data_IF_426438145677
#
_entry.id   IF_426438145677
#
_cell.length_a   1.000
_cell.length_b   1.000
_cell.length_c   1.000
_cell.angle_alpha   90.00
_cell.angle_beta   90.00
_cell.angle_gamma   90.00
#
_symmetry.space_group_name_H-M   'P 1'
#
loop_
_entity.id
_entity.type
_entity.pdbx_description
1 polymer ?
#
# COMPACT_ATOMS: atom_id res chain seq x y z
N UNK A 1 -37.39 5.00 18.60
CA UNK A 1 -36.53 5.78 18.15
C UNK A 1 -37.17 5.96 17.01
N UNK A 2 -37.72 7.67 16.50
CA UNK A 2 -38.21 8.37 14.82
C UNK A 2 -37.11 7.92 14.49
N UNK A 3 -36.54 6.70 13.51
CA UNK A 3 -35.78 7.37 11.71
C UNK A 3 -36.20 8.44 11.29
N UNK A 4 -36.01 9.44 11.14
CA UNK A 4 -36.18 10.61 10.02
C UNK A 4 -35.94 10.29 9.32
N UNK A 5 -36.91 9.36 8.03
CA UNK A 5 -35.99 9.17 6.97
C UNK A 5 -35.67 10.26 5.95
N UNK A 6 -34.57 9.89 5.52
CA UNK A 6 -33.58 10.95 4.69
C UNK A 6 -34.73 11.44 3.46
N UNK A 7 -34.92 12.44 3.43
CA UNK A 7 -35.44 13.46 2.58
C UNK A 7 -35.18 12.92 0.82
N UNK A 8 -36.18 12.36 0.23
CA UNK A 8 -35.98 12.51 -1.14
C UNK A 8 -36.22 12.94 -2.13
N UNK A 9 -35.60 13.06 -3.67
CA UNK A 9 -35.56 14.40 -4.23
C UNK A 9 -36.87 14.11 -4.90
N UNK A 10 -38.08 13.46 -4.95
CA UNK A 10 -39.26 13.12 -5.28
C UNK A 10 -40.13 14.40 -3.90
N UNK A 11 -39.82 14.33 -2.92
CA UNK A 11 -40.26 15.23 -1.75
C UNK A 11 -39.88 16.72 -2.18
N UNK A 12 -38.47 16.78 -2.68
CA UNK A 12 -38.41 18.70 -3.08
C UNK A 12 -38.97 18.65 -4.32
N UNK A 13 -39.02 18.07 -5.07
CA UNK A 13 -40.08 18.30 -6.74
C UNK A 13 -41.27 18.21 -6.33
N UNK A 14 -41.77 17.60 -5.04
CA UNK A 14 -43.57 17.79 -4.62
C UNK A 14 -43.48 19.31 -4.07
N UNK A 15 -42.32 19.14 -2.87
CA UNK A 15 -42.65 20.80 -2.28
C UNK A 15 -42.42 22.27 -3.21
N UNK A 16 -41.69 21.81 -4.07
CA UNK A 16 -41.27 23.06 -5.08
C UNK A 16 -42.31 23.19 -6.32
N UNK A 17 -43.27 22.35 -6.39
CA UNK A 17 -43.89 22.71 -7.51
C UNK A 17 -43.30 22.20 -9.22
N UNK A 18 -42.54 21.16 -8.73
CA UNK A 18 -41.45 21.05 -10.31
C UNK A 18 -41.46 19.68 -10.46
N UNK A 19 -40.75 18.98 -11.41
CA UNK A 19 -40.62 18.44 -11.72
C UNK A 19 -39.45 17.45 -11.66
N UNK A 20 -38.76 16.48 -11.32
CA UNK A 20 -38.18 15.27 -10.62
C UNK A 20 -37.20 15.45 -11.59
N UNK A 21 -37.31 15.79 -13.17
CA UNK A 21 -36.11 16.14 -14.14
C UNK A 21 -35.85 17.85 -14.12
N UNK A 22 -36.61 18.35 -13.40
CA UNK A 22 -36.28 19.78 -12.92
C UNK A 22 -35.49 20.23 -11.79
N UNK A 23 -35.74 19.48 -11.10
CA UNK A 23 -34.81 19.04 -9.63
C UNK A 23 -33.60 19.09 -9.71
N UNK A 24 -33.48 17.64 -10.83
CA UNK A 24 -32.08 17.08 -11.00
C UNK A 24 -31.36 18.15 -12.30
N UNK A 25 -32.25 18.53 -13.22
CA UNK A 25 -31.57 19.86 -13.78
C UNK A 25 -30.69 20.98 -12.56
N UNK A 26 -31.51 21.57 -11.31
CA UNK A 26 -31.07 22.34 -10.83
C UNK A 26 -29.85 21.55 -9.92
N UNK A 27 -30.04 20.69 -9.64
CA UNK A 27 -28.67 20.23 -8.45
C UNK A 27 -27.23 19.83 -9.45
N UNK A 28 -27.65 19.41 -10.63
CA UNK A 28 -26.66 18.65 -11.62
C UNK A 28 -26.09 20.55 -12.38
N UNK A 29 -26.85 21.02 -12.03
CA UNK A 29 -26.11 22.90 -12.87
C UNK A 29 -26.22 22.91 -14.22
N UNK A 30 -27.35 22.01 -14.90
CA UNK A 30 -27.40 21.52 -16.51
C UNK A 30 -28.88 22.03 -16.81
N UNK A 31 -28.59 22.73 -17.98
CA UNK A 31 -30.33 22.56 -18.95
C UNK A 31 -30.78 24.08 -18.78
N UNK A 32 -31.50 24.36 -19.70
CA UNK A 32 -32.14 26.08 -19.34
C UNK A 32 -33.15 25.74 -18.39
N UNK A 33 -32.93 26.42 -17.40
CA UNK A 33 -33.92 26.40 -15.63
C UNK A 33 -33.77 27.84 -15.87
N UNK A 34 -35.47 28.67 -15.68
CA UNK A 34 -35.14 29.72 -15.53
C UNK A 34 -34.86 30.25 -14.11
N UNK A 35 -34.12 31.25 -13.91
CA UNK A 35 -33.71 31.92 -12.76
C UNK A 35 -34.59 31.42 -11.23
N UNK A 36 -35.92 31.85 -11.28
CA UNK A 36 -37.02 31.95 -10.79
C UNK A 36 -37.28 30.46 -10.08
N UNK A 37 -37.53 29.51 -11.10
CA UNK A 37 -37.14 28.05 -10.93
C UNK A 37 -36.45 27.44 -10.19
N UNK A 38 -35.18 27.83 -10.77
CA UNK A 38 -33.55 27.45 -9.92
C UNK A 38 -33.69 27.92 -8.41
N UNK A 39 -33.45 29.41 -7.80
CA UNK A 39 -34.30 29.62 -6.49
C UNK A 39 -35.04 28.96 -5.70
N UNK A 40 -36.15 28.89 -6.34
CA UNK A 40 -36.93 27.95 -5.28
C UNK A 40 -36.93 27.00 -5.30
N UNK A 41 -36.34 26.04 -6.06
CA UNK A 41 -36.03 24.46 -6.19
C UNK A 41 -34.69 24.70 -4.85
N UNK A 42 -33.51 25.23 -4.99
CA UNK A 42 -32.47 25.56 -4.13
C UNK A 42 -33.08 26.48 -2.72
N UNK A 43 -33.66 26.78 -2.42
CA UNK A 43 -34.64 27.49 -1.35
C UNK A 43 -35.36 25.91 -0.65
N UNK A 44 -35.86 25.42 -1.55
CA UNK A 44 -36.67 24.12 -1.31
C UNK A 44 -35.77 23.21 -0.20
N UNK A 45 -34.66 22.79 -1.65
CA UNK A 45 -33.65 22.02 -0.68
C UNK A 45 -33.33 22.18 0.36
N UNK A 46 -32.43 23.12 0.68
CA UNK A 46 -31.92 24.19 2.08
C UNK A 46 -33.40 24.01 3.24
N UNK A 47 -34.16 24.42 2.82
CA UNK A 47 -35.65 23.98 3.98
C UNK A 47 -36.03 22.51 3.96
N UNK A 48 -35.99 21.81 3.18
CA UNK A 48 -36.00 20.20 3.58
C UNK A 48 -34.90 19.59 4.30
N UNK A 49 -33.62 20.06 4.04
CA UNK A 49 -32.27 19.49 4.53
C UNK A 49 -31.75 18.78 3.63
N UNK A 50 -32.85 18.36 2.16
CA UNK A 50 -32.01 17.57 1.27
C UNK A 50 -30.71 17.65 0.80
N UNK A 51 -29.85 16.18 0.67
CA UNK A 51 -28.76 16.20 0.57
C UNK A 51 -28.70 15.24 -0.40
N UNK A 52 -27.76 15.39 -1.54
CA UNK A 52 -27.86 14.17 -3.03
C UNK A 52 -27.32 13.15 -2.78
N UNK A 53 -27.75 12.17 -2.67
CA UNK A 53 -27.61 10.72 -2.96
C UNK A 53 -26.71 10.19 -3.61
N UNK A 54 -25.45 10.38 -3.20
CA UNK A 54 -24.07 9.97 -4.24
C UNK A 54 -24.51 8.96 -5.28
N UNK A 55 -25.32 7.72 -4.67
CA UNK A 55 -25.13 6.61 -4.94
C UNK A 55 -26.19 7.10 -6.26
N UNK A 56 -27.60 7.93 -5.90
CA UNK A 56 -28.09 8.03 -7.60
C UNK A 56 -27.25 8.92 -7.87
N UNK A 57 -26.87 10.01 -8.35
CA UNK A 57 -26.09 10.62 -8.97
C UNK A 57 -24.97 9.52 -10.17
N UNK A 58 -24.23 8.55 -9.13
CA UNK A 58 -23.49 7.50 -9.97
C UNK A 58 -23.93 7.24 -10.63
N UNK A 59 -25.59 6.36 -10.35
CA UNK A 59 -26.86 6.00 -11.64
C UNK A 59 -26.55 6.99 -12.39
N UNK A 60 -27.02 7.83 -12.41
CA UNK A 60 -27.31 8.94 -13.22
C UNK A 60 -26.21 9.56 -13.95
N UNK A 61 -24.90 9.44 -13.84
CA UNK A 61 -23.79 9.81 -14.30
C UNK A 61 -23.07 8.41 -14.88
N UNK A 62 -23.37 7.54 -14.68
CA UNK A 62 -22.38 6.30 -14.77
C UNK A 62 -20.94 6.91 -14.20
N UNK A 63 -20.86 7.24 -13.32
CA UNK A 63 -19.28 7.84 -12.61
C UNK A 63 -19.88 7.88 -11.27
N UNK A 64 -19.41 6.81 -9.99
CA UNK A 64 -19.31 6.78 -8.92
C UNK A 64 -18.37 7.56 -7.82
N UNK A 65 -17.68 8.16 -8.86
CA UNK A 65 -16.30 8.81 -8.26
C UNK A 65 -15.75 8.30 -7.16
N UNK A 66 -15.55 6.82 -6.97
CA UNK A 66 -15.13 6.08 -5.78
C UNK A 66 -13.87 4.98 -6.30
N UNK A 67 -13.23 4.94 -5.31
CA UNK A 67 -11.88 4.29 -5.66
C UNK A 67 -11.73 2.55 -4.69
N UNK A 68 -11.86 1.56 -5.13
CA UNK A 68 -11.36 0.63 -4.45
C UNK A 68 -9.96 0.51 -4.14
N UNK A 69 -9.37 0.71 -2.77
CA UNK A 69 -8.30 0.34 -2.27
C UNK A 69 -7.93 -1.39 -1.55
N UNK A 70 -7.44 -2.16 -2.30
CA UNK A 70 -7.55 -3.58 -1.74
C UNK A 70 -5.71 -3.77 -0.86
N UNK A 71 -6.06 -3.81 0.18
CA UNK A 71 -4.60 -3.88 1.11
C UNK A 71 -4.61 -4.95 2.41
N UNK A 72 -3.62 -5.94 2.80
CA UNK A 72 -3.69 -6.94 3.54
C UNK A 72 -3.65 -6.44 5.35
N UNK A 73 -3.54 -5.39 5.87
CA UNK A 73 -4.04 -4.79 6.33
C UNK A 73 -3.66 -3.72 6.89
N UNK A 74 -4.31 -2.62 7.86
CA UNK A 74 -4.24 -1.04 7.71
C UNK A 74 -3.01 -0.74 8.69
N UNK A 75 -2.51 -1.89 9.49
CA UNK A 75 -1.51 -1.51 10.78
C UNK A 75 -0.09 -1.36 10.55
N UNK A 76 0.43 -1.35 9.93
CA UNK A 76 1.43 -1.32 8.84
C UNK A 76 1.61 0.26 8.46
N UNK A 77 3.08 0.71 8.89
CA UNK A 77 2.99 2.08 8.57
C UNK A 77 3.68 2.40 7.00
N UNK A 78 4.18 1.20 6.60
CA UNK A 78 4.38 1.64 4.94
C UNK A 78 3.07 1.34 4.14
N UNK A 79 1.60 1.05 4.70
CA UNK A 79 0.52 1.03 4.15
C UNK A 79 -0.22 2.34 4.68
N UNK A 80 0.10 3.11 5.83
CA UNK A 80 -0.57 4.39 6.39
C UNK A 80 -0.03 5.40 5.23
N UNK A 81 1.43 5.54 4.66
CA UNK A 81 2.14 6.10 4.29
C UNK A 81 1.35 6.02 2.56
N UNK A 82 0.95 4.53 1.99
CA UNK A 82 0.55 4.39 0.93
C UNK A 82 -0.97 5.10 0.97
N UNK A 83 -1.34 4.90 2.01
CA UNK A 83 -2.95 5.36 2.05
C UNK A 83 -3.08 7.05 2.10
N UNK A 84 -2.05 7.74 2.77
CA UNK A 84 -2.01 8.97 2.57
C UNK A 84 -1.83 9.16 1.60
N UNK A 85 -0.73 9.03 0.37
CA UNK A 85 0.12 9.44 -0.72
C UNK A 85 -1.67 9.21 -1.93
N UNK A 86 -2.28 8.13 -1.79
CA UNK A 86 -3.76 7.88 -2.39
C UNK A 86 -4.87 8.91 -2.01
N UNK A 87 -5.26 9.05 -1.02
CA UNK A 87 -6.01 10.19 -0.23
C UNK A 87 -5.42 11.55 -0.65
N UNK A 88 -4.53 11.67 -0.87
CA UNK A 88 -3.98 13.07 -1.40
C UNK A 88 -4.27 13.56 -2.37
N UNK A 89 -4.41 12.35 -3.36
CA UNK A 89 -4.61 12.71 -4.82
C UNK A 89 -6.31 12.53 -5.18
N UNK A 90 -6.56 11.88 -4.43
CA UNK A 90 -8.20 11.41 -4.79
C UNK A 90 -9.19 12.50 -3.74
N UNK A 91 -8.84 13.41 -2.99
CA UNK A 91 -9.24 14.39 -2.86
C UNK A 91 -8.91 15.45 -3.58
N UNK A 92 -7.91 15.72 -3.91
CA UNK A 92 -7.78 16.69 -4.65
C UNK A 92 -8.61 16.81 -6.38
N UNK A 93 -8.71 15.44 -6.71
CA UNK A 93 -9.64 14.94 -8.24
C UNK A 93 -10.99 15.15 -7.39
N UNK A 94 -11.39 15.06 -6.65
CA UNK A 94 -12.57 14.86 -6.10
C UNK A 94 -13.42 13.46 -6.13
N UNK A 95 -12.03 12.15 -6.00
CA UNK A 95 -12.63 10.62 -5.94
C UNK A 95 -12.47 10.66 -4.11
N UNK A 96 -13.47 10.00 -4.46
CA UNK A 96 -13.81 8.70 -2.66
C UNK A 96 -12.88 7.70 -2.49
N UNK A 97 -12.68 7.20 -1.16
CA UNK A 97 -12.20 5.74 -1.00
C UNK A 97 -12.62 5.28 -0.29
N UNK A 98 -12.81 3.25 -1.01
CA UNK A 98 -13.81 2.33 0.01
C UNK A 98 -12.50 1.23 0.01
N UNK A 99 -12.05 1.16 1.40
CA UNK A 99 -10.90 0.17 1.81
C UNK A 99 -11.08 -1.18 2.04
N UNK A 100 -10.95 -2.03 1.52
CA UNK A 100 -11.09 -3.55 1.52
C UNK A 100 -9.85 -3.82 2.09
N UNK A 101 -9.77 -4.41 3.24
CA UNK A 101 -8.97 -5.31 3.97
C UNK A 101 -8.73 -6.72 3.62
N UNK A 102 -7.89 -7.61 3.47
CA UNK A 102 -8.21 -9.13 3.09
C UNK A 102 -7.38 -10.06 4.13
N UNK A 103 -6.80 -9.50 5.47
CA UNK A 103 -6.40 -9.98 6.79
C UNK A 103 -5.43 -11.22 6.58
N UNK A 104 -4.40 -10.73 5.48
CA UNK A 104 -3.54 -12.06 4.45
C UNK A 104 -4.23 -13.23 4.59
N UNK A 105 -5.55 -13.25 3.92
CA UNK A 105 -6.58 -14.33 3.55
C UNK A 105 -6.74 -15.07 2.21
N UNK A 106 -6.43 -15.64 2.14
CA UNK A 106 -6.87 -15.92 0.33
C UNK A 106 -8.33 -16.29 0.23
N UNK A 107 -8.69 -16.50 0.93
CA UNK A 107 -10.14 -16.49 0.43
C UNK A 107 -11.10 -14.95 0.97
N UNK A 108 -10.38 -14.07 2.01
CA UNK A 108 -11.06 -13.27 2.23
C UNK A 108 -10.59 -11.93 1.35
N UNK A 109 -9.29 -12.04 1.00
CA UNK A 109 -8.76 -11.71 -0.97
C UNK A 109 -9.72 -11.56 -1.87
N UNK A 110 -10.41 -13.09 -1.88
CA UNK A 110 -11.24 -13.57 -3.13
C UNK A 110 -12.77 -12.95 -2.79
N UNK A 111 -12.97 -12.87 -1.57
CA UNK A 111 -14.49 -12.16 -1.39
C UNK A 111 -14.08 -10.59 -1.41
N UNK A 112 -13.17 -9.87 -1.15
CA UNK A 112 -13.26 -8.22 -1.43
C UNK A 112 -13.11 -8.36 -3.14
N UNK A 113 -12.49 -9.20 -3.68
CA UNK A 113 -12.75 -8.96 -5.52
C UNK A 113 -14.36 -8.75 -5.63
N UNK A 114 -14.95 -9.64 -5.26
CA UNK A 114 -16.44 -9.28 -5.14
C UNK A 114 -17.02 -7.99 -4.33
N UNK A 115 -16.67 -7.94 -3.43
CA UNK A 115 -17.12 -6.71 -3.41
C UNK A 115 -16.28 -5.24 -4.16
N UNK A 116 -15.05 -5.15 -4.43
CA UNK A 116 -14.80 -4.49 -5.17
C UNK A 116 -15.79 -4.25 -6.81
N UNK A 117 -16.49 -5.29 -7.33
CA UNK A 117 -17.10 -5.89 -8.18
C UNK A 117 -18.61 -4.92 -8.18
N UNK A 118 -19.35 -5.42 -6.84
CA UNK A 118 -20.30 -4.92 -6.85
C UNK A 118 -20.82 -3.55 -6.07
N UNK A 119 -19.29 -2.77 -5.87
CA UNK A 119 -19.64 -1.72 -4.84
C UNK A 119 -19.53 -0.84 -5.96
N UNK A 120 -19.66 -0.57 -7.82
CA UNK A 120 -19.57 0.21 -8.41
C UNK A 120 -18.52 1.39 -8.46
N UNK A 121 -17.33 0.89 -8.25
CA UNK A 121 -15.91 1.68 -7.94
C UNK A 121 -16.12 2.20 -9.69
N UNK A 122 -15.46 3.32 -10.06
CA UNK A 122 -14.41 3.69 -10.74
C UNK A 122 -13.22 3.07 -11.18
N UNK A 123 -12.49 2.31 -10.08
CA UNK A 123 -11.54 1.57 -10.38
C UNK A 123 -10.99 1.27 -9.01
N UNK A 124 -9.69 0.50 -9.05
CA UNK A 124 -9.09 -0.16 -7.85
C UNK A 124 -7.80 0.05 -7.82
N UNK A 125 -6.84 -0.21 -6.54
CA UNK A 125 -5.79 -0.04 -6.47
C UNK A 125 -6.10 -1.43 -5.59
N UNK A 126 -4.78 -2.21 -5.63
CA UNK A 126 -4.23 -3.66 -5.31
C UNK A 126 -3.09 -3.27 -4.57
N UNK A 127 -2.80 -3.60 -3.54
CA UNK A 127 -1.48 -3.76 -2.94
C UNK A 127 -1.44 -5.26 -2.02
N UNK A 128 -1.71 -5.98 -2.48
CA UNK A 128 -2.02 -7.36 -1.57
C UNK A 128 -1.00 -8.99 -2.10
N UNK A 129 -0.74 -9.32 -1.72
CA UNK A 129 0.17 -10.70 -1.91
C UNK A 129 -0.57 -11.87 -2.56
N UNK A 130 -2.20 -12.16 -1.41
CA UNK A 130 -3.09 -13.39 -1.64
C UNK A 130 -3.59 -13.11 -3.25
N UNK A 131 -3.64 -12.33 -3.86
CA UNK A 131 -4.49 -12.20 -5.18
C UNK A 131 -3.67 -12.09 -6.31
N UNK A 132 -3.60 -13.23 -6.92
CA UNK A 132 -2.77 -13.08 -8.40
C UNK A 132 -3.87 -12.74 -10.29
N UNK A 133 -2.78 -13.00 -10.59
CA UNK A 133 -2.83 -12.34 -12.19
C UNK A 133 -4.73 -12.85 -12.12
N UNK A 134 -4.75 -13.79 -12.40
CA UNK A 134 -6.40 -14.77 -12.78
C UNK A 134 -7.48 -13.72 -11.82
N UNK A 135 -6.99 -13.27 -10.71
CA UNK A 135 -8.52 -12.45 -9.73
C UNK A 135 -8.24 -11.07 -10.04
N UNK A 136 -6.92 -10.54 -10.93
CA UNK A 136 -6.71 -9.39 -10.66
C UNK A 136 -7.52 -8.94 -12.45
N UNK A 137 -7.59 -10.14 -13.31
CA UNK A 137 -8.18 -10.14 -14.42
C UNK A 137 -9.21 -9.94 -14.32
N UNK A 138 -10.13 -10.92 -13.38
CA UNK A 138 -11.28 -11.33 -13.40
C UNK A 138 -11.98 -9.34 -12.67
N UNK A 139 -11.43 -8.60 -12.01
CA UNK A 139 -11.97 -7.25 -11.72
C UNK A 139 -11.85 -6.85 -13.29
N UNK A 140 -11.27 -7.00 -13.79
CA UNK A 140 -10.77 -6.31 -15.18
C UNK A 140 -11.70 -6.53 -16.15
N UNK A 141 -12.64 -8.05 -16.26
CA UNK A 141 -13.03 -7.84 -16.97
C UNK A 141 -14.88 -7.54 -16.71
N UNK A 142 -15.34 -6.95 -15.83
CA UNK A 142 -16.04 -5.97 -15.05
C UNK A 142 -15.93 -4.43 -15.28
N UNK A 143 -14.73 -4.57 -16.75
CA UNK A 143 -14.25 -2.95 -16.90
C UNK A 143 -13.91 -1.93 -15.99
N UNK A 144 -13.11 -2.57 -14.83
CA UNK A 144 -12.93 -1.68 -13.75
C UNK A 144 -11.56 -1.42 -14.20
N UNK A 145 -10.98 -0.42 -14.44
CA UNK A 145 -9.52 -0.34 -14.46
C UNK A 145 -8.74 -0.36 -13.32
N UNK A 146 -7.38 -0.62 -12.99
CA UNK A 146 -7.21 -1.72 -12.10
C UNK A 146 -5.05 -1.35 -11.96
N UNK A 147 -4.51 -0.62 -10.98
CA UNK A 147 -3.42 -0.84 -10.51
C UNK A 147 -2.83 -1.73 -9.28
N UNK A 148 -2.04 -2.23 -9.73
CA UNK A 148 -1.29 -3.43 -8.89
C UNK A 148 -0.29 -3.01 -8.34
N UNK A 149 0.36 -3.50 -7.50
CA UNK A 149 1.43 -2.72 -6.81
C UNK A 149 2.38 -4.02 -6.43
N UNK A 150 3.83 -4.30 -6.64
CA UNK A 150 4.56 -4.95 -6.16
C UNK A 150 4.27 -6.46 -7.22
N UNK A 151 3.40 -6.43 -7.77
CA UNK A 151 3.28 -7.50 -9.49
C UNK A 151 3.03 -7.38 -10.23
N UNK A 152 4.06 -7.36 -11.20
CA UNK A 152 3.71 -7.53 -12.93
C UNK A 152 2.48 -8.04 -13.44
N UNK A 153 1.55 -7.12 -13.46
CA UNK A 153 0.04 -7.90 -14.27
C UNK A 153 0.02 -7.11 -15.35
N UNK A 154 -0.25 -7.40 -16.65
CA UNK A 154 -0.61 -6.57 -17.71
C UNK A 154 -2.23 -6.90 -18.66
N UNK A 155 -2.46 -5.94 -18.90
CA UNK A 155 -4.20 -6.39 -19.47
C UNK A 155 -4.17 -4.73 -19.80
N UNK A 156 -6.24 -4.67 -20.71
CA UNK A 156 -6.14 -3.70 -21.20
C UNK A 156 -6.05 -2.74 -20.27
N UNK A 157 -6.68 -2.50 -19.51
CA UNK A 157 -7.14 -1.56 -18.25
C UNK A 157 -6.42 -1.79 -16.78
N UNK A 158 -5.43 -2.57 -16.73
CA UNK A 158 -4.27 -3.15 -15.67
C UNK A 158 -3.40 -2.10 -15.86
N UNK A 159 -2.60 -1.50 -14.74
CA UNK A 159 -1.58 -1.03 -15.00
C UNK A 159 -0.86 -1.64 -13.61
N UNK A 160 0.73 -1.55 -13.73
CA UNK A 160 1.57 -2.35 -12.46
C UNK A 160 2.66 -1.14 -11.94
N UNK A 161 2.64 -1.08 -10.81
CA UNK A 161 3.76 -0.74 -9.53
C UNK A 161 4.74 -1.42 -9.32
N UNK A 162 6.10 -1.38 -9.42
CA UNK A 162 7.49 -2.44 -9.31
C UNK A 162 8.43 -1.74 -8.18
N UNK A 163 8.64 -3.06 -7.29
CA UNK A 163 9.79 -2.55 -6.35
C UNK A 163 11.36 -3.17 -7.05
N UNK A 164 12.16 -2.73 -7.22
CA UNK A 164 13.40 -3.25 -7.12
C UNK A 164 14.10 -3.67 -6.05
N UNK A 165 13.46 -4.28 -5.09
CA UNK A 165 14.19 -4.85 -4.06
C UNK A 165 15.16 -5.86 -4.18
N UNK A 166 15.09 -6.70 -4.78
CA UNK A 166 15.64 -7.69 -5.25
C UNK A 166 17.82 -6.92 -5.92
N UNK A 167 17.12 -6.20 -6.56
CA UNK A 167 18.70 -5.88 -7.74
C UNK A 167 19.48 -5.31 -6.49
N UNK A 168 18.80 -3.66 -5.70
CA UNK A 168 19.32 -3.05 -4.88
C UNK A 168 20.16 -4.05 -3.64
N UNK A 169 19.07 -4.57 -2.99
CA UNK A 169 19.90 -5.55 -2.17
C UNK A 169 21.18 -6.68 -2.73
N UNK A 170 20.94 -7.12 -4.01
CA UNK A 170 21.61 -7.92 -4.85
C UNK A 170 23.20 -6.73 -4.54
N UNK A 171 23.22 -5.66 -5.03
CA UNK A 171 24.32 -4.51 -5.42
C UNK A 171 24.54 -4.56 -3.75
N UNK A 172 23.84 -3.97 -2.58
CA UNK A 172 24.44 -3.95 -1.64
C UNK A 172 25.50 -5.09 -0.91
N UNK A 173 24.96 -6.33 -1.23
CA UNK A 173 25.88 -7.45 -0.88
C UNK A 173 27.00 -7.44 -1.52
N UNK A 174 26.96 -7.34 -2.53
CA UNK A 174 28.39 -7.15 -3.37
C UNK A 174 29.49 -6.26 -2.50
N UNK A 175 28.99 -4.65 -2.92
CA UNK A 175 29.23 -3.76 -2.38
C UNK A 175 29.78 -3.81 -1.35
N UNK A 176 29.21 -4.59 -0.18
CA UNK A 176 29.83 -4.86 0.84
C UNK A 176 30.41 -5.76 1.34
N UNK A 177 31.04 -7.01 0.39
CA UNK A 177 32.05 -7.91 0.25
C UNK A 177 33.68 -6.95 -0.58
N UNK A 178 33.15 -6.75 -1.57
CA UNK A 178 34.08 -5.88 -2.63
C UNK A 178 34.73 -4.84 -1.52
N UNK A 179 33.68 -3.90 -0.70
CA UNK A 179 34.51 -3.27 0.41
C UNK A 179 35.25 -3.47 1.60
N UNK A 180 35.41 -5.08 1.32
CA UNK A 180 36.08 -5.33 2.49
C UNK A 180 35.11 -5.86 3.69
N UNK A 181 34.19 -6.55 3.66
CA UNK A 181 33.07 -6.85 4.80
C UNK A 181 33.52 -7.99 4.94
N UNK A 182 33.91 -8.55 6.29
CA UNK A 182 34.15 -9.79 6.74
C UNK A 182 33.12 -10.72 7.66
N UNK A 183 32.10 -10.01 7.77
CA UNK A 183 31.00 -10.67 9.10
C UNK A 183 29.86 -11.30 7.86
N UNK A 184 29.71 -12.76 8.30
CA UNK A 184 28.78 -13.21 7.64
C UNK A 184 27.59 -12.92 7.39
N UNK A 185 26.93 -13.11 6.15
CA UNK A 185 25.46 -12.43 6.32
C UNK A 185 24.54 -13.85 7.00
N UNK A 186 23.51 -13.09 7.79
CA UNK A 186 22.52 -14.01 8.13
C UNK A 186 20.92 -13.02 7.31
N UNK A 187 19.85 -13.87 6.31
CA UNK A 187 19.02 -13.45 6.17
C UNK A 187 18.25 -13.74 7.27
N UNK A 188 17.28 -12.91 7.88
CA UNK A 188 16.24 -13.39 8.95
C UNK A 188 14.89 -13.57 8.09
N UNK A 189 14.48 -14.60 8.09
CA UNK A 189 12.86 -14.90 7.21
C UNK A 189 12.04 -15.15 8.44
N UNK A 190 11.08 -14.41 8.24
CA UNK A 190 9.84 -14.26 8.82
C UNK A 190 9.04 -15.15 8.56
N UNK A 191 8.52 -16.21 9.10
CA UNK A 191 6.93 -16.58 8.47
C UNK A 191 5.90 -16.00 8.36
N UNK A 192 5.07 -16.46 7.13
CA UNK A 192 3.85 -15.83 6.38
C UNK A 192 4.61 -14.49 6.08
N UNK A 193 5.85 -13.88 6.06
CA UNK A 193 6.41 -12.25 5.16
C UNK A 193 6.06 -12.41 3.62
N UNK A 194 5.55 -12.80 3.39
CA UNK A 194 4.52 -12.48 2.06
C UNK A 194 5.94 -13.23 0.82
N UNK A 195 5.61 -12.57 -0.39
CA UNK A 195 5.87 -13.05 -1.73
C UNK A 195 7.22 -12.09 -1.73
N UNK A 196 7.22 -10.92 -1.12
CA UNK A 196 8.50 -10.05 -1.29
C UNK A 196 9.44 -10.61 -0.73
N UNK A 197 9.29 -10.85 0.52
CA UNK A 197 10.20 -11.34 1.67
C UNK A 197 11.19 -12.53 0.75
N UNK A 198 9.86 -13.82 0.06
CA UNK A 198 10.38 -14.80 -0.53
C UNK A 198 11.20 -14.40 -2.09
N UNK A 199 10.99 -13.55 -2.46
CA UNK A 199 12.17 -13.28 -3.58
C UNK A 199 13.39 -12.45 -3.49
N UNK A 200 13.23 -11.56 -1.81
CA UNK A 200 14.13 -11.21 -1.44
C UNK A 200 15.24 -12.13 -0.95
N UNK A 201 14.84 -13.19 -0.19
CA UNK A 201 15.75 -14.60 0.07
C UNK A 201 16.38 -14.68 -1.10
N UNK A 202 15.34 -15.14 -2.00
CA UNK A 202 15.89 -16.04 -3.22
C UNK A 202 17.63 -15.03 -3.58
N UNK A 203 17.12 -13.79 -3.64
CA UNK A 203 18.40 -13.15 -4.92
C UNK A 203 19.56 -13.02 -3.42
N UNK A 204 19.23 -12.68 -2.02
CA UNK A 204 20.16 -13.09 -1.29
C UNK A 204 20.93 -14.18 -1.06
N UNK A 205 20.18 -15.52 -1.59
CA UNK A 205 21.00 -16.97 -1.67
C UNK A 205 21.85 -16.81 -3.08
N UNK A 206 20.96 -16.54 -4.07
CA UNK A 206 21.72 -16.38 -5.63
C UNK A 206 22.94 -15.31 -5.67
N UNK A 207 22.82 -14.09 -5.06
CA UNK A 207 24.17 -13.52 -5.04
C UNK A 207 25.38 -13.72 -4.31
N UNK A 208 24.96 -14.47 -2.55
CA UNK A 208 25.80 -15.15 -2.21
C UNK A 208 26.77 -16.07 -2.87
N UNK A 209 26.13 -17.08 -3.63
CA UNK A 209 26.47 -18.11 -4.18
C UNK A 209 27.67 -18.19 -5.52
N UNK A 210 26.90 -16.72 -6.50
CA UNK A 210 27.63 -15.84 -7.50
C UNK A 210 28.77 -15.60 -7.16
N UNK A 211 28.79 -14.40 -5.82
CA UNK A 211 29.94 -14.01 -5.45
C UNK A 211 31.09 -14.85 -4.55
N UNK A 212 30.89 -16.27 -4.05
CA UNK A 212 31.39 -17.24 -3.63
C UNK A 212 31.44 -17.16 -1.82
N UNK A 213 30.71 -16.42 -1.08
CA UNK A 213 30.39 -16.25 -0.11
C UNK A 213 29.35 -16.97 0.73
N UNK A 214 29.87 -17.34 1.93
CA UNK A 214 29.27 -18.23 2.54
C UNK A 214 27.88 -16.79 3.49
N UNK A 215 26.77 -17.99 3.41
CA UNK A 215 25.54 -17.10 4.47
C UNK A 215 24.91 -18.02 5.17
N UNK A 216 23.80 -17.72 5.97
CA UNK A 216 23.14 -18.41 6.84
C UNK A 216 21.62 -17.83 6.64
N UNK A 217 20.50 -18.26 7.15
CA UNK A 217 19.18 -18.10 7.15
C UNK A 217 18.16 -18.40 8.43
N UNK A 218 18.17 -17.60 8.82
CA UNK A 218 17.37 -17.87 10.42
C UNK A 218 15.81 -17.61 10.03
N UNK A 219 14.87 -18.49 10.35
CA UNK A 219 13.48 -18.64 10.46
C UNK A 219 13.09 -18.10 11.81
N UNK A 220 12.04 -16.46 12.05
CA UNK A 220 11.50 -16.25 12.96
C UNK A 220 10.17 -15.93 12.99
N UNK A 221 9.83 -15.72 13.82
CA UNK A 221 8.23 -15.40 13.92
C UNK A 221 7.88 -13.63 13.89
N UNK A 222 6.98 -13.29 13.39
CA UNK A 222 6.89 -12.02 12.83
C UNK A 222 5.99 -11.09 13.97
N UNK A 223 7.04 -11.18 15.88
CA UNK A 223 6.55 -10.76 16.52
C UNK A 223 8.15 -10.37 16.92
N UNK A 224 8.38 -8.78 17.47
CA UNK A 224 9.19 -8.38 18.44
C UNK A 224 9.58 -9.32 19.44
N UNK A 225 8.49 -9.72 19.86
CA UNK A 225 8.42 -10.35 21.53
C UNK A 225 9.16 -11.77 21.25
N UNK A 226 8.51 -12.24 20.18
CA UNK A 226 9.49 -14.02 19.82
C UNK A 226 10.85 -13.94 19.11
N UNK A 227 10.92 -12.70 18.48
CA UNK A 227 12.51 -12.42 17.73
C UNK A 227 13.36 -12.14 18.98
N UNK A 228 13.01 -11.08 19.43
CA UNK A 228 13.64 -10.61 21.05
C UNK A 228 14.50 -11.73 21.73
N UNK A 229 13.52 -12.36 22.11
CA UNK A 229 13.99 -13.76 22.99
C UNK A 229 14.88 -14.59 21.92
N UNK A 230 14.41 -14.81 20.94
CA UNK A 230 15.24 -15.84 19.87
C UNK A 230 17.14 -15.39 19.94
N UNK A 231 16.84 -14.91 19.56
CA UNK A 231 18.07 -13.83 19.31
C UNK A 231 19.06 -13.32 20.30
N UNK A 232 18.30 -13.23 21.79
CA UNK A 232 18.79 -13.06 22.80
C UNK A 232 19.44 -14.36 23.59
N UNK A 233 18.73 -15.61 22.93
CA UNK A 233 19.46 -16.87 22.77
C UNK A 233 20.60 -17.18 21.74
N UNK A 234 20.65 -16.38 20.86
CA UNK A 234 21.04 -16.71 19.68
C UNK A 234 22.60 -16.23 20.44
N UNK A 235 22.20 -14.78 20.25
CA UNK A 235 23.75 -14.33 20.67
C UNK A 235 24.40 -14.55 22.33
N UNK A 236 24.02 -15.98 23.37
CA UNK A 236 24.60 -16.33 24.21
C UNK A 236 25.81 -16.85 23.42
N UNK A 237 26.16 -17.19 22.28
CA UNK A 237 26.51 -18.29 21.54
C UNK A 237 27.55 -17.80 20.58
N UNK A 238 26.95 -16.59 19.42
CA UNK A 238 26.91 -16.25 18.56
C UNK A 238 27.42 -14.91 18.62
N UNK A 239 28.60 -14.24 18.70
CA UNK A 239 28.89 -12.47 19.63
C UNK A 239 29.38 -11.90 18.27
N UNK A 240 29.32 -12.20 16.69
CA UNK A 240 29.38 -11.93 15.44
C UNK A 240 28.64 -12.07 14.23
N UNK A 241 28.10 -11.35 13.50
CA UNK A 241 27.42 -11.24 12.48
C UNK A 241 26.93 -9.83 11.35
N UNK A 242 26.26 -10.23 10.02
CA UNK A 242 25.41 -9.17 9.88
C UNK A 242 24.20 -9.41 9.43
N UNK A 243 23.21 -9.04 10.00
CA UNK A 243 21.54 -9.48 9.50
C UNK A 243 20.79 -8.60 8.88
N UNK A 244 20.25 -9.16 7.94
CA UNK A 244 19.21 -8.53 6.99
C UNK A 244 18.00 -9.16 7.47
N UNK A 245 17.52 -8.02 8.14
CA UNK A 245 15.82 -8.07 8.50
C UNK A 245 14.92 -7.49 7.78
N UNK A 246 13.34 -8.32 7.68
CA UNK A 246 12.56 -8.03 6.76
C UNK A 246 11.80 -6.81 6.98
N UNK A 247 11.96 -6.50 8.65
CA UNK A 247 11.19 -4.88 9.12
C UNK A 247 12.00 -4.22 9.98
N UNK A 248 11.79 -3.19 10.14
CA UNK A 248 12.72 -2.29 11.30
C UNK A 248 12.36 -2.73 12.48
N UNK A 249 10.63 -3.37 12.78
CA UNK A 249 10.83 -3.81 14.01
C UNK A 249 11.39 -5.08 14.21
N UNK A 250 11.59 -6.40 13.21
CA UNK A 250 12.39 -7.20 13.54
C UNK A 250 14.17 -7.25 13.81
N UNK A 251 14.22 -5.92 12.88
CA UNK A 251 15.51 -5.32 13.06
C UNK A 251 15.68 -5.13 14.37
N UNK A 252 14.84 -3.97 14.86
CA UNK A 252 15.02 -3.55 16.52
C UNK A 252 15.06 -4.90 17.43
N UNK A 253 14.60 -5.94 17.51
CA UNK A 253 14.38 -7.07 18.28
C UNK A 253 15.92 -7.51 18.04
N UNK A 254 16.40 -7.72 17.01
CA UNK A 254 17.74 -8.17 16.79
C UNK A 254 18.76 -7.26 17.72
N UNK A 255 18.62 -6.17 17.40
CA UNK A 255 19.78 -5.04 17.89
C UNK A 255 19.46 -5.15 19.40
N UNK A 256 18.33 -5.01 20.01
CA UNK A 256 18.02 -4.75 21.25
C UNK A 256 18.16 -6.10 22.12
N UNK A 257 18.41 -7.35 21.28
CA UNK A 257 18.90 -8.92 22.26
C UNK A 257 19.76 -8.60 22.13
N UNK A 258 20.96 -7.98 20.97
CA UNK A 258 22.34 -7.87 20.38
C UNK A 258 22.70 -7.28 22.02
N UNK A 259 21.98 -5.90 22.52
CA UNK A 259 22.67 -5.13 23.04
C UNK A 259 22.99 -5.02 24.65
N UNK A 260 21.52 -6.61 24.45
CA UNK A 260 21.13 -6.63 26.31
C UNK A 260 22.46 -8.08 26.87
N UNK A 261 22.63 -8.61 25.36
CA UNK A 261 24.15 -9.24 26.33
C UNK A 261 25.10 -8.92 25.97
N UNK A 262 25.32 -7.62 25.87
CA UNK A 262 26.46 -6.56 25.97
C UNK A 262 27.67 -6.43 24.50
N UNK A 263 26.97 -6.97 23.03
CA UNK A 263 27.51 -6.85 21.88
C UNK A 263 27.20 -5.30 21.33
N UNK A 264 28.35 -4.54 20.51
CA UNK A 264 27.96 -3.30 20.32
C UNK A 264 27.50 -3.70 18.63
N UNK A 265 26.74 -2.41 18.17
CA UNK A 265 25.87 -2.60 17.09
C UNK A 265 26.65 -0.76 16.47
N UNK A 266 27.64 -1.04 15.93
CA UNK A 266 27.89 -2.13 14.74
C UNK A 266 28.71 -2.64 14.37
N UNK A 267 29.96 -2.48 15.78
CA UNK A 267 30.98 -3.22 15.77
C UNK A 267 31.23 -4.52 15.65
N UNK A 268 30.32 -5.63 16.47
CA UNK A 268 30.19 -6.64 16.55
C UNK A 268 29.31 -7.09 15.63
N UNK A 269 27.74 -6.29 15.83
CA UNK A 269 26.64 -6.76 14.69
C UNK A 269 26.26 -5.85 14.35
N UNK A 270 26.28 -6.27 12.62
CA UNK A 270 25.71 -4.96 11.65
C UNK A 270 23.98 -5.75 11.40
N UNK A 271 23.23 -4.82 11.38
CA UNK A 271 21.58 -4.98 11.21
C UNK A 271 21.33 -3.48 9.84
N UNK A 272 20.73 -4.68 8.87
CA UNK A 272 20.16 -3.58 7.60
C UNK A 272 18.47 -4.29 7.78
N UNK A 273 17.81 -3.45 7.55
CA UNK A 273 16.00 -2.98 7.15
C UNK A 273 16.13 -3.38 5.86
N UNK A 274 15.11 -4.41 5.42
CA UNK A 274 14.50 -4.69 3.89
C UNK A 274 13.35 -3.75 3.66
N UNK A 275 13.04 -3.23 4.79
CA UNK A 275 11.59 -2.09 5.13
C UNK A 275 11.82 -1.28 5.83
N UNK A 276 12.57 -0.01 5.54
CA UNK A 276 12.65 1.15 7.07
C UNK A 276 11.60 2.05 6.87
N UNK A 277 10.68 1.93 8.04
CA UNK A 277 9.63 3.18 8.06
C UNK A 277 10.69 4.31 9.18
N UNK A 278 9.62 4.99 9.61
CA UNK A 278 10.25 5.93 10.82
C UNK A 278 10.87 5.59 12.19
N UNK A 279 10.24 4.10 12.33
CA UNK A 279 11.06 3.66 13.30
C UNK A 279 12.61 3.07 13.06
N UNK A 280 12.96 2.75 12.03
CA UNK A 280 14.80 2.92 11.76
C UNK A 280 15.54 4.04 12.14
N UNK A 281 14.82 5.08 12.19
CA UNK A 281 15.35 6.73 12.21
C UNK A 281 15.11 6.90 13.60
N UNK A 282 14.29 6.63 14.67
CA UNK A 282 14.20 6.93 15.74
C UNK A 282 14.94 5.89 16.66
N UNK A 283 15.02 4.82 16.38
CA UNK A 283 16.00 3.65 17.22
C UNK A 283 17.53 4.36 17.48
N UNK A 284 18.06 3.65 18.43
CA UNK A 284 19.60 3.97 19.34
C UNK A 284 20.27 2.53 18.80
N UNK A 285 20.76 2.48 18.28
CA UNK A 285 21.58 2.86 17.27
C UNK A 285 20.37 3.26 15.92
N UNK A 286 20.70 3.91 15.10
CA UNK A 286 19.63 4.14 13.96
C UNK A 286 19.59 2.82 12.78
N UNK A 287 18.78 2.16 12.50
CA UNK A 287 18.66 1.25 11.45
C UNK A 287 19.42 1.57 9.98
N UNK A 288 20.20 1.06 9.65
CA UNK A 288 19.98 1.37 8.20
C UNK A 288 19.24 0.22 6.92
N UNK A 289 18.35 0.99 6.75
CA UNK A 289 17.42 0.65 6.08
C UNK A 289 17.49 0.61 4.63
N UNK A 290 16.55 -0.38 3.56
CA UNK A 290 16.02 -0.06 2.15
C UNK A 290 15.01 1.38 2.10
N UNK A 291 14.88 1.82 1.74
CA UNK A 291 13.35 3.02 1.97
C UNK A 291 12.79 2.91 0.29
N UNK A 292 11.65 2.72 0.53
CA UNK A 292 10.91 3.72 -0.59
C UNK A 292 9.52 4.50 -0.10
N UNK A 293 9.86 5.47 -0.89
CA UNK A 293 8.57 6.40 0.09
C UNK A 293 7.08 5.66 -0.45
N UNK A 294 6.28 5.42 0.15
CA UNK A 294 5.31 4.85 0.45
C UNK A 294 3.54 5.60 -0.24
N UNK A 295 4.55 7.13 -0.02
CA UNK A 295 3.55 8.11 -0.24
C UNK A 295 3.39 8.83 -1.30
N UNK A 296 4.94 8.77 -1.77
CA UNK A 296 4.79 8.71 -3.92
C UNK A 296 4.49 7.73 -4.46
N UNK A 297 4.33 6.13 -3.95
CA UNK A 297 3.92 5.34 -4.99
C UNK A 297 2.27 5.42 -4.59
N UNK A 298 1.50 6.02 -3.01
CA UNK A 298 0.52 5.97 -3.41
C UNK A 298 -0.12 6.88 -4.59
N UNK A 299 0.46 8.02 -4.69
CA UNK A 299 0.17 9.27 -5.24
C UNK A 299 0.50 9.07 -6.70
N UNK A 300 1.15 8.35 -7.20
CA UNK A 300 1.93 7.62 -8.30
C UNK A 300 0.83 6.67 -8.75
N UNK A 301 -0.08 6.19 -7.54
CA UNK A 301 -0.64 4.85 -8.51
C UNK A 301 -2.34 5.48 -8.67
N UNK A 302 -2.76 5.99 -7.78
CA UNK A 302 -3.91 6.86 -7.97
C UNK A 302 -4.04 8.12 -9.17
N UNK A 303 -2.51 8.45 -9.58
CA UNK A 303 -1.97 9.15 -10.82
C UNK A 303 -2.80 8.00 -11.87
N UNK A 304 -2.06 6.95 -12.31
CA UNK A 304 -1.94 5.86 -12.97
C UNK A 304 -3.66 5.60 -13.20
N UNK A 305 -4.02 5.21 -12.28
CA UNK A 305 -5.20 4.93 -12.01
C UNK A 305 -6.61 5.53 -12.81
N UNK A 306 -6.43 7.24 -12.87
CA UNK A 306 -7.24 8.41 -13.05
C UNK A 306 -6.93 7.89 -14.87
N UNK A 307 -5.54 8.22 -14.48
CA UNK A 307 -5.24 7.99 -16.38
C UNK A 307 -5.88 6.95 -17.02
N UNK A 308 -5.57 5.36 -16.50
CA UNK A 308 -6.62 4.35 -16.59
C UNK A 308 -8.16 4.69 -17.33
N UNK A 309 -8.55 5.40 -16.38
CA UNK A 309 -10.11 5.72 -16.22
C UNK A 309 -10.35 6.64 -17.09
N UNK A 310 -9.84 7.79 -17.64
CA UNK A 310 -9.96 8.59 -18.47
C UNK A 310 -9.82 8.04 -20.12
N UNK A 311 -8.54 6.76 -20.38
CA UNK A 311 -8.93 6.25 -21.45
C UNK A 311 -7.44 7.14 -22.26
N UNK A 312 -6.45 7.44 -20.89
CA UNK A 312 -5.52 8.31 -21.68
C UNK A 312 -3.84 7.43 -21.63
N UNK A 313 -3.48 7.57 -22.88
CA UNK A 313 -2.54 6.54 -22.94
C UNK A 313 -1.16 6.49 -22.15
N UNK A 314 -0.81 5.70 -21.22
CA UNK A 314 0.32 5.79 -20.18
C UNK A 314 0.95 4.66 -20.27
N UNK A 315 2.00 4.37 -20.04
CA UNK A 315 3.49 3.72 -19.50
C UNK A 315 2.32 2.63 -18.15
N UNK A 316 1.74 1.31 -18.85
CA UNK A 316 1.37 0.92 -18.03
C UNK A 316 2.86 -0.52 -16.52
N UNK A 317 3.63 0.73 -16.71
CA UNK A 317 4.41 0.02 -15.61
C UNK A 317 5.39 1.02 -15.57
N UNK A 318 5.69 1.37 -13.94
CA UNK A 318 6.19 2.24 -13.53
C UNK A 318 7.24 1.13 -12.39
N UNK A 319 8.23 1.77 -12.27
CA UNK A 319 9.50 0.92 -11.22
C UNK A 319 9.77 1.61 -10.35
N UNK A 320 9.39 1.54 -8.96
CA UNK A 320 10.71 2.38 -7.73
C UNK A 320 11.82 1.20 -7.48
N UNK A 321 12.72 2.00 -7.59
CA UNK A 321 13.84 1.55 -6.69
C UNK A 321 14.47 1.91 -4.91
N UNK A 322 14.26 0.97 -4.68
CA UNK A 322 14.71 1.31 -2.81
C UNK A 322 15.88 2.55 -3.01
N UNK A 323 16.06 3.25 -1.84
CA UNK A 323 17.10 3.80 -1.23
C UNK A 323 17.85 3.27 -0.46
N UNK A 324 18.87 2.72 -0.13
CA UNK A 324 19.88 2.59 0.68
C UNK A 324 20.32 3.73 1.75
N UNK A 325 19.60 3.73 2.83
CA UNK A 325 20.14 4.82 3.58
C UNK A 325 20.83 3.86 4.88
N UNK A 326 21.92 4.46 4.97
CA UNK A 326 22.84 4.00 5.52
C UNK A 326 22.96 4.84 6.93
N UNK A 327 22.88 4.09 8.16
CA UNK A 327 22.92 4.80 9.27
C UNK A 327 23.74 4.13 10.49
N UNK A 328 23.33 3.91 11.70
CA UNK A 328 24.59 3.48 12.88
C UNK A 328 24.36 2.33 13.38
N UNK A 329 23.35 1.61 12.50
CA UNK A 329 23.65 -0.01 12.71
C UNK A 329 24.13 -0.66 11.43
N UNK A 330 25.16 -0.29 10.96
CA UNK A 330 26.29 -0.73 10.07
C UNK A 330 27.55 0.29 10.23
N UNK A 331 28.94 -0.48 9.36
CA UNK A 331 29.88 0.54 9.35
C UNK A 331 29.69 0.78 7.81
N UNK A 332 30.22 2.13 7.65
CA UNK A 332 29.95 2.98 7.15
C UNK A 332 31.36 2.77 6.17
N UNK A 333 31.68 1.62 4.79
CA UNK A 333 32.34 1.31 3.94
C UNK A 333 32.87 2.03 2.61
#
# INVERSE_FOLDING_TARGET
>A
MNTKDRVTIYQVAQAAGVSLATVSRVINKQGNVTEATRLNVEETIKRLGYKPSGLAQALATNKSTNIGVIIPNANYVYISNLLAGISDVAKTKGFVLSLFTTSHSREEALSMIEKVITSHVDGAIIFDDELDAEDVMKINSYSVPTIVINKKIIGDKVGSILFSYEDVLSKFIESYYKKGGDKQMTFVHVHDGGRLLSRNEKAFRETHERIGQKYNVINCDDSYTRTYHDFYEYFQNNKKGYFIAYRDSIAAAIENAATDVGLKVPEDVEILSLVGTKYANILRPSITALHINMQEVGQRSMYMLIDLINNDLVDKSYRFEPLVTERSSTIKR
#
